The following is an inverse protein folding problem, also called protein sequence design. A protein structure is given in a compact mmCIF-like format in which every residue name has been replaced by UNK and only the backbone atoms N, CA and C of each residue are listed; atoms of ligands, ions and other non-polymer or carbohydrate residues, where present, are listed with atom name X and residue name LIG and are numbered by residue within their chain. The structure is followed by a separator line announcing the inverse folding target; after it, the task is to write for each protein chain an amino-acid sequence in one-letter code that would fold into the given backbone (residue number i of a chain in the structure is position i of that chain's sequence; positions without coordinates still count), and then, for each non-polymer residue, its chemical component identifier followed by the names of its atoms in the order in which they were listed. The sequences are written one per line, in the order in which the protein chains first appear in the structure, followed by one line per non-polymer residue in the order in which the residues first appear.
data_IF_330113917799
#
_entry.id   IF_330113917799
#
_cell.length_a   1.000
_cell.length_b   1.000
_cell.length_c   1.000
_cell.angle_alpha   90.00
_cell.angle_beta   90.00
_cell.angle_gamma   90.00
#
_symmetry.space_group_name_H-M   'P 1'
#
loop_
_entity.id
_entity.type
_entity.pdbx_description
1 polymer ?
#
# COMPACT_ATOMS: atom_id res chain seq x y z
N UNK A 1 -14.97 -12.05 1.78
CA UNK A 1 -14.45 -11.46 2.13
C UNK A 1 -13.02 -10.84 1.12
N UNK A 2 -13.10 -10.04 0.22
CA UNK A 2 -11.84 -9.77 -0.25
C UNK A 2 -10.13 -9.15 0.79
N UNK A 3 -9.43 -9.77 0.22
CA UNK A 3 -8.20 -9.41 1.41
C UNK A 3 -7.93 -7.75 1.22
N UNK A 4 -8.53 -7.23 0.70
CA UNK A 4 -8.45 -5.85 0.42
C UNK A 4 -9.89 -5.12 1.34
N UNK A 5 -10.88 -5.73 1.62
CA UNK A 5 -12.15 -5.76 2.83
C UNK A 5 -11.67 -5.57 4.28
N UNK A 6 -10.35 -6.47 4.25
CA UNK A 6 -9.88 -6.91 5.71
C UNK A 6 -9.02 -6.35 6.11
N UNK A 7 -7.97 -5.08 4.99
CA UNK A 7 -7.52 -4.37 5.41
C UNK A 7 -7.72 -3.38 5.69
N UNK A 8 -8.69 -2.98 5.11
CA UNK A 8 -9.53 -1.54 5.26
C UNK A 8 -10.22 -1.76 6.69
N UNK A 9 -10.94 -2.64 6.67
CA UNK A 9 -11.47 -3.02 8.25
C UNK A 9 -10.16 -3.05 9.14
N UNK A 10 -9.28 -3.46 8.98
CA UNK A 10 -8.16 -3.03 9.83
C UNK A 10 -7.91 -1.73 10.27
N UNK A 11 -7.49 -0.79 9.57
CA UNK A 11 -7.39 0.08 9.11
C UNK A 11 -8.40 1.44 9.60
N UNK A 12 -9.42 0.91 9.95
CA UNK A 12 -11.00 1.53 10.14
C UNK A 12 -11.17 1.74 11.76
N UNK A 13 -10.53 1.53 12.27
CA UNK A 13 -10.17 1.81 13.80
C UNK A 13 -8.98 2.82 14.02
N UNK A 14 -9.79 3.60 14.87
CA UNK A 14 -8.64 4.66 14.86
C UNK A 14 -7.54 4.57 15.91
N UNK A 15 -7.80 3.68 17.54
CA UNK A 15 -6.34 3.62 18.03
C UNK A 15 -5.26 2.56 17.61
N UNK A 16 -6.09 1.46 16.16
CA UNK A 16 -5.01 1.00 15.11
C UNK A 16 -4.28 2.17 14.46
N UNK A 17 -4.92 3.26 14.10
CA UNK A 17 -4.24 3.92 13.01
C UNK A 17 -3.14 5.17 13.78
N UNK A 18 -3.33 5.35 15.36
CA UNK A 18 -2.43 5.98 15.79
C UNK A 18 -1.67 4.90 16.64
N UNK A 19 -2.00 3.85 16.55
CA UNK A 19 -0.48 2.96 16.41
C UNK A 19 0.61 2.78 15.56
N UNK A 20 -0.22 2.93 14.32
CA UNK A 20 0.66 2.77 13.31
C UNK A 20 1.20 3.91 13.09
N UNK A 21 0.61 5.08 12.81
CA UNK A 21 1.14 6.35 13.13
C UNK A 21 2.40 6.63 14.35
N UNK A 22 2.46 6.00 15.01
CA UNK A 22 3.78 5.92 16.15
C UNK A 22 4.40 5.13 16.00
N UNK A 23 4.66 3.97 15.30
CA UNK A 23 5.12 3.04 14.68
C UNK A 23 6.67 3.62 13.70
N UNK A 24 5.51 4.35 12.67
CA UNK A 24 6.51 5.20 12.03
C UNK A 24 7.77 6.04 12.48
N UNK A 25 7.72 6.36 13.51
CA UNK A 25 9.13 7.26 14.17
C UNK A 25 9.76 6.41 14.82
N UNK A 26 9.85 5.24 15.47
CA UNK A 26 10.39 4.46 16.04
C UNK A 26 9.37 2.72 16.24
N UNK A 27 10.27 1.63 16.91
CA UNK A 27 9.73 0.85 17.56
C UNK A 27 9.65 0.98 19.09
N UNK A 28 8.07 0.42 19.26
CA UNK A 28 7.43 0.65 20.60
C UNK A 28 7.26 -0.51 21.04
N UNK A 29 7.00 -0.40 22.64
CA UNK A 29 6.89 -2.32 23.32
C UNK A 29 5.25 -1.57 23.95
N UNK A 30 4.59 -2.85 24.07
CA UNK A 30 3.41 -2.44 24.98
C UNK A 30 2.56 -1.55 25.41
N UNK A 31 3.65 -1.42 26.90
CA UNK A 31 3.34 -0.47 27.90
C UNK A 31 3.72 1.30 27.50
N UNK A 32 4.41 1.51 26.42
CA UNK A 32 4.89 2.72 26.09
C UNK A 32 3.38 3.13 25.28
N UNK A 33 3.09 2.37 24.08
CA UNK A 33 2.03 2.12 23.58
C UNK A 33 0.56 2.34 24.31
N UNK A 34 0.10 1.59 25.33
CA UNK A 34 -0.61 2.33 26.25
C UNK A 34 -0.19 3.47 27.28
N UNK A 35 0.64 3.52 27.81
CA UNK A 35 0.73 5.02 28.12
C UNK A 35 0.55 6.49 27.42
N UNK A 36 1.02 6.11 25.71
CA UNK A 36 0.71 7.30 24.74
C UNK A 36 -0.89 7.75 24.53
N UNK A 37 -0.98 6.25 24.55
CA UNK A 37 -2.59 6.03 23.52
C UNK A 37 -3.64 6.22 25.03
N UNK A 38 -3.60 6.18 26.20
CA UNK A 38 -4.23 6.62 27.15
C UNK A 38 -5.41 4.98 27.62
N UNK A 39 -5.01 4.16 26.63
CA UNK A 39 -6.09 2.66 26.56
C UNK A 39 -5.15 1.64 27.02
N UNK A 40 -6.19 0.54 28.05
CA UNK A 40 -5.34 -0.28 28.80
C UNK A 40 -4.58 -1.27 28.25
N UNK A 41 -3.36 -2.06 28.41
CA UNK A 41 -2.67 -2.83 27.72
C UNK A 41 -3.16 -4.11 27.35
N UNK A 42 -4.20 -4.45 27.76
CA UNK A 42 -4.79 -5.50 27.44
C UNK A 42 -5.38 -5.44 25.78
N UNK A 43 -5.65 -4.27 25.38
CA UNK A 43 -6.58 -3.90 24.15
C UNK A 43 -5.58 -3.35 23.66
N UNK A 44 -4.71 -2.77 23.87
CA UNK A 44 -3.80 -2.31 22.88
C UNK A 44 -2.67 -3.99 22.37
N UNK A 45 -3.18 -4.87 23.40
CA UNK A 45 -2.35 -5.95 22.74
C UNK A 45 -2.97 -6.74 21.71
N UNK A 46 -4.41 -6.48 21.84
CA UNK A 46 -5.57 -6.89 20.98
C UNK A 46 -5.20 -6.12 20.26
N UNK A 47 -5.18 -4.97 19.93
CA UNK A 47 -4.87 -4.17 18.35
C UNK A 47 -3.59 -4.89 18.32
N UNK A 48 -2.16 -4.69 18.40
CA UNK A 48 -1.07 -4.83 17.72
C UNK A 48 -1.50 -6.39 17.58
N UNK A 49 -1.83 -7.46 17.87
CA UNK A 49 -2.17 -8.81 17.39
C UNK A 49 -3.17 -8.65 15.52
N UNK A 50 -4.24 -7.85 16.14
CA UNK A 50 -4.91 -7.70 14.59
C UNK A 50 -3.94 -7.19 13.56
N UNK A 51 -3.47 -6.17 14.04
CA UNK A 51 -2.36 -5.17 13.26
C UNK A 51 -1.06 -6.42 12.27
N UNK A 52 -0.58 -7.20 13.06
CA UNK A 52 0.53 -8.49 12.78
C UNK A 52 -0.26 -9.55 12.41
N UNK A 53 -1.42 -9.74 12.40
CA UNK A 53 -2.18 -10.68 11.56
C UNK A 53 -2.77 -10.06 10.38
N UNK A 54 -2.91 -8.82 10.40
CA UNK A 54 -2.71 -8.63 8.62
C UNK A 54 -1.49 -7.66 8.01
N UNK A 55 -0.53 -8.47 8.61
CA UNK A 55 0.50 -8.01 8.26
C UNK A 55 1.47 -6.35 7.97
N UNK A 56 0.68 -5.80 9.24
CA UNK A 56 0.62 -4.59 8.71
C UNK A 56 2.12 -4.10 9.61
N UNK A 57 2.68 -5.35 10.47
CA UNK A 57 3.42 -4.36 11.76
C UNK A 57 4.16 -6.01 11.82
N UNK A 58 5.36 -6.26 11.91
CA UNK A 58 6.13 -7.16 13.03
C UNK A 58 6.59 -7.53 14.52
N UNK A 59 6.68 -8.09 14.92
CA UNK A 59 7.18 -8.17 16.30
C UNK A 59 8.63 -8.48 16.79
N UNK A 60 9.90 -7.93 17.06
CA UNK A 60 10.64 -8.11 17.62
C UNK A 60 11.33 -8.50 19.17
N UNK A 61 11.67 -9.83 19.19
CA UNK A 61 12.02 -9.49 21.07
C UNK A 61 13.16 -9.41 21.25
N UNK A 62 13.46 -8.32 21.86
CA UNK A 62 15.04 -8.38 22.44
C UNK A 62 15.10 -8.68 24.07
N UNK A 63 16.67 -9.32 23.90
CA UNK A 63 17.11 -9.32 25.36
C UNK A 63 17.95 -7.74 25.69
N UNK A 64 17.19 -8.08 27.23
CA UNK A 64 18.20 -6.88 27.56
C UNK A 64 18.66 -7.41 28.87
N UNK A 65 19.83 -6.45 28.89
CA UNK A 65 21.13 -6.35 30.05
C UNK A 65 20.68 -7.29 31.46
N UNK A 66 19.82 -6.59 31.89
CA UNK A 66 19.06 -6.90 33.04
C UNK A 66 17.21 -6.23 32.68
N UNK A 67 16.70 -7.97 32.96
CA UNK A 67 15.11 -7.45 32.73
C UNK A 67 14.65 -8.97 32.11
N UNK A 68 13.30 -8.15 32.31
CA UNK A 68 12.75 -9.37 31.60
C UNK A 68 12.61 -9.21 29.73
N UNK A 69 12.84 -10.01 28.97
CA UNK A 69 12.63 -9.62 27.25
C UNK A 69 11.51 -8.69 27.05
N UNK A 70 11.84 -7.93 26.61
CA UNK A 70 10.49 -7.36 25.66
C UNK A 70 10.45 -7.48 24.34
N UNK A 71 9.07 -7.44 23.58
CA UNK A 71 8.59 -7.96 22.27
C UNK A 71 8.69 -6.14 21.95
N UNK A 72 9.22 -5.30 20.92
CA UNK A 72 9.12 -4.24 20.37
C UNK A 72 8.12 -4.72 19.09
N UNK A 73 7.23 -3.59 18.53
CA UNK A 73 6.67 -3.80 17.14
C UNK A 73 7.56 -2.53 16.21
N UNK A 74 7.48 -3.02 15.06
CA UNK A 74 7.32 -2.16 13.99
C UNK A 74 7.07 -2.22 12.67
N UNK A 75 6.70 -0.91 11.64
CA UNK A 75 6.04 -1.21 10.73
C UNK A 75 6.84 -2.90 9.50
N UNK A 76 6.14 -3.43 9.30
CA UNK A 76 6.95 -4.28 8.27
C UNK A 76 7.28 -3.53 7.17
N UNK A 77 8.60 -4.19 7.02
CA UNK A 77 9.30 -3.38 6.06
C UNK A 77 9.02 -3.82 4.61
N UNK A 78 9.01 -2.66 4.10
CA UNK A 78 8.28 -2.92 2.50
C UNK A 78 6.68 -2.84 2.12
N UNK A 79 6.06 -2.79 3.05
CA UNK A 79 4.67 -2.60 2.88
C UNK A 79 4.32 -1.58 2.21
N UNK A 80 3.38 -1.43 1.11
CA UNK A 80 3.08 -0.11 0.51
C UNK A 80 1.29 -0.61 0.23
N UNK A 81 0.66 0.39 0.67
CA UNK A 81 -1.07 0.33 0.53
C UNK A 81 -1.18 1.49 -0.44
N UNK A 82 -1.69 1.26 -1.63
CA UNK A 82 -2.63 2.47 -2.11
C UNK A 82 -3.83 2.36 -2.80
N UNK A 83 -4.26 3.40 -1.92
CA UNK A 83 -5.95 3.49 -2.14
C UNK A 83 -6.66 4.29 -3.09
N UNK A 84 -7.02 3.51 -4.06
CA UNK A 84 -7.85 4.41 -5.33
C UNK A 84 -9.25 4.41 -5.29
N UNK A 85 -9.95 5.48 -5.09
CA UNK A 85 -11.43 5.96 -5.34
C UNK A 85 -11.92 6.93 -6.09
N UNK A 86 -12.20 6.18 -7.32
CA UNK A 86 -12.87 7.32 -8.29
C UNK A 86 -14.46 7.21 -8.48
N UNK A 87 -15.53 8.35 -9.21
CA UNK A 87 -16.75 7.65 -9.28
C UNK A 87 -17.12 6.21 -10.33
N UNK A 88 -15.75 5.53 -10.84
CA UNK A 88 -16.13 4.55 -11.32
C UNK A 88 -15.57 3.22 -10.83
N UNK A 89 -14.12 3.54 -10.33
CA UNK A 89 -13.56 2.03 -9.66
C UNK A 89 -13.09 2.66 -7.65
N UNK A 90 -13.22 1.53 -7.17
CA UNK A 90 -12.60 1.29 -6.12
C UNK A 90 -11.84 0.59 -6.01
N UNK A 91 -10.23 0.45 -5.76
CA UNK A 91 -9.45 0.06 -5.56
C UNK A 91 -8.44 0.33 -4.68
N UNK A 92 -7.73 -1.18 -4.11
CA UNK A 92 -6.36 -1.37 -3.28
C UNK A 92 -5.30 -1.73 -4.13
N UNK A 93 -4.17 -1.01 -3.95
CA UNK A 93 -2.62 -2.11 -4.42
C UNK A 93 -2.16 -2.32 -3.00
N UNK A 94 -1.61 -3.42 -2.71
CA UNK A 94 -0.40 -3.59 -1.91
C UNK A 94 0.35 -4.44 -2.79
N UNK A 95 1.65 -3.70 -2.32
CA UNK A 95 2.70 -4.13 -3.09
C UNK A 95 3.97 -4.17 -2.39
N UNK A 96 4.76 -5.09 -1.81
CA UNK A 96 6.00 -5.18 -1.73
C UNK A 96 6.61 -4.41 -2.74
N UNK A 97 7.28 -2.86 -2.41
CA UNK A 97 8.12 -2.31 -3.39
C UNK A 97 9.65 -3.31 -3.73
N UNK A 98 9.65 -3.84 -4.96
CA UNK A 98 11.11 -4.50 -5.30
C UNK A 98 11.93 -3.45 -5.09
N UNK A 99 13.08 -4.26 -4.25
CA UNK A 99 14.04 -3.09 -3.78
C UNK A 99 14.36 -2.22 -4.73
N UNK A 100 14.67 -1.00 -4.86
CA UNK A 100 14.58 -0.16 -5.54
C UNK A 100 16.08 0.22 -6.46
N UNK A 101 15.79 -0.21 -7.74
CA UNK A 101 17.01 -0.82 -8.20
C UNK A 101 17.95 0.45 -8.36
N UNK A 102 17.59 1.71 -8.56
CA UNK A 102 18.17 2.89 -9.10
C UNK A 102 18.40 3.13 -7.71
N UNK A 103 19.87 2.72 -7.72
CA UNK A 103 20.95 2.73 -6.68
C UNK A 103 21.90 4.19 -7.03
N UNK A 104 21.90 4.75 -7.78
CA UNK A 104 22.19 6.23 -8.23
C UNK A 104 21.66 7.34 -7.56
N UNK A 105 20.59 7.92 -7.70
CA UNK A 105 20.07 8.72 -6.77
C UNK A 105 19.97 8.73 -5.46
N UNK A 106 19.86 7.36 -4.63
CA UNK A 106 20.02 6.82 -3.09
C UNK A 106 21.96 6.63 -2.97
N UNK A 107 22.41 6.38 -3.55
CA UNK A 107 24.22 6.77 -3.41
C UNK A 107 24.63 8.18 -2.93
N UNK A 108 23.99 9.09 -3.93
CA UNK A 108 24.40 10.56 -4.22
C UNK A 108 23.55 10.73 -3.21
N UNK A 109 22.52 10.85 -2.99
CA UNK A 109 21.71 10.94 -1.45
C UNK A 109 22.99 10.72 0.01
N UNK A 110 23.59 9.84 -0.11
CA UNK A 110 24.42 9.09 1.02
C UNK A 110 25.86 9.80 0.71
N UNK A 111 25.96 10.15 -0.38
CA UNK A 111 27.73 10.98 -0.21
C UNK A 111 27.08 12.39 0.22
N UNK A 112 26.01 12.88 -0.12
CA UNK A 112 26.02 14.38 0.24
C UNK A 112 25.64 14.41 1.65
N UNK A 113 24.93 13.00 2.39
CA UNK A 113 24.66 13.00 3.99
C UNK A 113 25.95 13.03 4.35
N UNK A 114 26.75 12.09 4.08
CA UNK A 114 28.52 11.55 4.40
C UNK A 114 29.47 12.63 4.06
N UNK A 115 29.04 13.79 3.60
CA UNK A 115 30.24 14.93 3.12
C UNK A 115 30.71 15.10 4.43
N UNK A 116 32.19 15.89 4.18
CA UNK A 116 32.70 16.73 5.10
C UNK A 116 32.91 18.46 5.09
N UNK A 117 31.46 18.88 4.56
CA UNK A 117 31.80 20.34 3.79
C UNK A 117 31.20 20.99 4.70
N UNK A 118 31.65 22.58 4.92
CA UNK A 118 30.86 23.20 5.42
C UNK A 118 29.42 23.03 6.15
N UNK A 119 28.87 23.40 6.82
CA UNK A 119 27.71 22.76 7.18
C UNK A 119 26.60 23.77 6.55
N UNK A 120 26.90 24.68 6.04
CA UNK A 120 25.89 26.02 4.94
C UNK A 120 26.09 25.30 3.92
N UNK A 121 27.26 24.99 3.12
CA UNK A 121 27.25 24.66 1.76
C UNK A 121 26.87 23.37 1.85
N UNK A 122 26.54 22.20 2.50
CA UNK A 122 25.88 20.93 2.42
C UNK A 122 24.81 21.30 2.92
N UNK A 123 23.95 21.64 3.76
CA UNK A 123 22.74 22.33 3.81
C UNK A 123 21.89 22.76 2.47
N UNK A 124 22.77 23.88 1.67
CA UNK A 124 22.43 24.08 0.48
C UNK A 124 22.50 22.55 -0.59
N UNK A 125 23.00 22.29 -0.60
CA UNK A 125 23.42 20.98 -1.44
C UNK A 125 22.18 19.84 -1.44
N UNK A 126 22.03 19.67 -0.18
CA UNK A 126 20.64 18.76 0.30
C UNK A 126 19.58 19.64 -0.22
N UNK A 127 19.59 20.66 -0.06
CA UNK A 127 18.14 21.66 -0.30
C UNK A 127 17.68 21.03 -1.67
N UNK A 128 19.33 21.54 -2.61
CA UNK A 128 18.96 21.46 -3.86
C UNK A 128 18.37 20.14 -4.49
N UNK A 129 19.30 18.94 -4.26
CA UNK A 129 18.73 17.85 -4.17
C UNK A 129 17.24 17.19 -3.84
N UNK A 130 16.73 17.76 -2.72
CA UNK A 130 16.22 17.33 -2.13
C UNK A 130 14.50 17.92 -3.19
N UNK A 131 14.84 19.32 -3.52
CA UNK A 131 14.39 20.17 -4.49
C UNK A 131 13.98 19.43 -5.77
N UNK A 132 15.03 18.73 -6.08
CA UNK A 132 15.29 17.95 -7.75
C UNK A 132 14.54 16.51 -7.49
N UNK A 133 14.58 15.90 -6.36
CA UNK A 133 13.70 14.67 -6.00
C UNK A 133 12.60 15.06 -5.92
N UNK A 134 12.32 15.78 -5.36
CA UNK A 134 10.62 16.24 -5.06
C UNK A 134 9.85 16.44 -6.69
N UNK A 135 10.64 17.45 -7.31
CA UNK A 135 9.87 17.57 -8.80
C UNK A 135 10.04 16.51 -9.69
N UNK A 136 10.95 15.68 -9.33
CA UNK A 136 10.61 13.87 -10.16
C UNK A 136 9.76 13.11 -9.77
N UNK A 137 9.88 13.54 -8.38
CA UNK A 137 8.29 12.62 -7.92
C UNK A 137 6.99 13.18 -8.36
N UNK A 138 7.00 14.36 -8.01
CA UNK A 138 5.81 15.44 -8.90
C UNK A 138 5.54 14.80 -10.56
N UNK A 139 6.49 15.01 -11.21
CA UNK A 139 6.26 14.42 -12.49
C UNK A 139 5.59 13.00 -12.87
N UNK A 140 6.58 12.10 -11.63
CA UNK A 140 6.21 10.89 -12.10
C UNK A 140 4.52 10.75 -11.54
N UNK A 141 3.72 11.44 -10.56
CA UNK A 141 3.03 11.34 -10.21
C UNK A 141 1.73 11.49 -11.00
N UNK A 142 2.55 13.01 -11.86
CA UNK A 142 1.55 12.93 -13.11
C UNK A 142 1.24 12.31 -14.43
N UNK A 143 2.38 11.88 -14.50
CA UNK A 143 2.34 10.67 -15.81
C UNK A 143 1.48 9.29 -15.48
N UNK A 144 1.62 9.36 -14.15
CA UNK A 144 0.96 8.30 -13.53
C UNK A 144 -0.38 8.29 -13.60
N UNK A 145 -0.98 9.36 -12.52
CA UNK A 145 -1.94 9.84 -12.87
C UNK A 145 -2.70 10.08 -14.56
N UNK A 146 -2.56 10.85 -15.63
CA UNK A 146 -3.00 10.46 -16.77
C UNK A 146 -2.71 8.96 -17.28
N UNK A 147 -2.08 8.13 -17.22
CA UNK A 147 -1.85 6.65 -17.23
C UNK A 147 -3.17 6.02 -16.70
N UNK A 148 -3.11 6.19 -15.43
CA UNK A 148 -4.89 5.60 -15.00
C UNK A 148 -6.00 6.44 -15.15
N UNK A 149 -6.06 7.37 -15.57
CA UNK A 149 -7.43 8.03 -16.37
C UNK A 149 -7.42 7.06 -17.19
N UNK A 150 -6.60 7.33 -18.76
CA UNK A 150 -6.67 6.17 -19.57
C UNK A 150 -7.15 4.65 -19.10
N UNK A 151 -6.58 3.97 -18.68
CA UNK A 151 -6.88 2.53 -17.93
C UNK A 151 -8.36 2.62 -17.10
N UNK A 152 -8.88 3.52 -16.03
CA UNK A 152 -10.12 3.94 -15.91
C UNK A 152 -11.06 3.87 -17.17
N UNK A 153 -10.88 4.84 -17.73
CA UNK A 153 -11.51 4.76 -18.83
C UNK A 153 -12.30 3.58 -19.85
N UNK A 154 -11.00 2.62 -19.94
CA UNK A 154 -10.79 1.57 -21.10
C UNK A 154 -11.99 0.41 -19.85
N UNK A 155 -11.34 0.01 -18.33
CA UNK A 155 -12.24 -0.57 -17.80
C UNK A 155 -13.42 -0.13 -17.99
N UNK A 156 -13.47 0.77 -18.08
CA UNK A 156 -15.40 0.92 -17.79
C UNK A 156 -15.91 0.93 -18.83
N UNK A 157 -15.54 1.27 -19.90
CA UNK A 157 -15.82 0.70 -21.56
C UNK A 157 -16.13 -0.64 -21.51
N UNK A 158 -14.77 -1.26 -21.21
CA UNK A 158 -14.90 -3.08 -20.74
C UNK A 158 -16.30 -3.49 -20.08
N UNK A 159 -16.00 -2.88 -18.85
CA UNK A 159 -16.91 -3.47 -18.06
C UNK A 159 -18.38 -3.19 -18.44
N UNK A 160 -18.64 -2.28 -18.79
CA UNK A 160 -20.05 -2.02 -19.75
C UNK A 160 -20.24 -2.73 -21.10
N UNK A 161 -19.44 -3.02 -21.78
CA UNK A 161 -19.61 -4.22 -22.83
C UNK A 161 -20.07 -5.16 -22.76
N UNK A 162 -18.91 -5.48 -21.70
CA UNK A 162 -19.12 -6.92 -21.11
C UNK A 162 -20.43 -7.80 -20.30
N UNK A 163 -21.35 -6.23 -19.64
CA UNK A 163 -22.35 -6.49 -19.10
C UNK A 163 -23.69 -6.49 -20.00
N UNK A 164 -23.23 -5.96 -21.04
CA UNK A 164 -24.41 -5.89 -22.54
C UNK A 164 -24.25 -6.81 -22.88
N UNK A 165 -23.07 -7.70 -23.36
CA UNK A 165 -23.32 -8.58 -23.86
C UNK A 165 -23.46 -10.30 -23.31
N UNK A 166 -23.23 -9.84 -22.28
CA UNK A 166 -24.14 -11.25 -21.10
C UNK A 166 -25.10 -10.65 -21.30
N UNK A 167 -25.89 -9.87 -21.56
CA UNK A 167 -27.52 -9.89 -21.09
C UNK A 167 -28.16 -10.35 -22.81
N UNK A 168 -27.56 -9.89 -23.72
CA UNK A 168 -27.97 -10.15 -25.12
C UNK A 168 -27.24 -11.27 -25.93
N UNK A 169 -25.97 -12.27 -25.28
CA UNK A 169 -25.33 -13.10 -26.25
C UNK A 169 -25.04 -13.87 -25.47
N UNK A 170 -25.38 -14.95 -24.60
CA UNK A 170 -23.91 -15.16 -23.70
C UNK A 170 -23.30 -16.49 -24.23
N UNK A 171 -23.58 -17.18 -25.34
CA UNK A 171 -22.46 -17.83 -26.37
C UNK A 171 -21.42 -16.77 -26.68
N UNK A 172 -21.75 -15.79 -27.29
CA UNK A 172 -20.31 -14.39 -27.95
C UNK A 172 -20.17 -14.05 -26.45
N UNK A 173 -20.87 -13.78 -25.46
CA UNK A 173 -19.85 -13.29 -24.44
C UNK A 173 -19.06 -14.83 -23.66
N UNK A 174 -18.92 -15.76 -23.22
CA UNK A 174 -18.42 -16.96 -23.62
C UNK A 174 -17.31 -17.00 -24.33
N UNK A 175 -17.22 -16.64 -25.59
CA UNK A 175 -16.36 -16.96 -26.65
C UNK A 175 -15.50 -15.60 -26.22
N UNK A 176 -16.39 -14.51 -26.13
CA UNK A 176 -14.84 -13.65 -26.05
C UNK A 176 -14.14 -13.67 -24.68
N UNK A 177 -14.58 -14.07 -23.20
CA UNK A 177 -14.23 -14.61 -22.29
C UNK A 177 -12.94 -15.07 -22.50
N UNK A 178 -13.17 -16.44 -23.11
CA UNK A 178 -12.06 -16.86 -23.17
C UNK A 178 -10.82 -16.50 -23.96
N UNK A 179 -11.16 -15.60 -24.99
CA UNK A 179 -9.76 -14.76 -25.66
C UNK A 179 -9.58 -14.39 -25.05
N UNK A 180 -9.69 -13.55 -24.30
CA UNK A 180 -10.05 -12.31 -23.21
C UNK A 180 -9.05 -12.56 -21.97
N UNK A 181 -9.35 -14.01 -21.51
CA UNK A 181 -8.68 -14.71 -20.30
C UNK A 181 -7.09 -14.65 -20.21
N UNK A 182 -6.64 -14.64 -21.90
CA UNK A 182 -5.37 -14.97 -21.73
C UNK A 182 -4.59 -14.18 -22.33
N UNK A 183 -5.14 -13.27 -22.41
CA UNK A 183 -4.22 -11.66 -23.27
C UNK A 183 -4.19 -10.74 -22.15
N UNK A 184 -5.26 -10.14 -21.00
CA UNK A 184 -5.56 -9.59 -20.25
C UNK A 184 -4.54 -9.68 -19.30
N UNK A 185 -4.40 -8.36 -18.25
CA UNK A 185 -3.82 -8.05 -17.24
C UNK A 185 -4.63 -8.64 -16.29
N UNK A 186 -3.94 -9.28 -15.30
CA UNK A 186 -4.74 -10.06 -13.83
C UNK A 186 -5.63 -9.39 -13.11
N UNK A 187 -5.32 -8.14 -13.18
CA UNK A 187 -6.17 -7.17 -12.33
C UNK A 187 -7.30 -6.76 -12.95
N UNK A 188 -7.34 -6.59 -14.71
CA UNK A 188 -8.92 -6.49 -15.04
C UNK A 188 -9.17 -7.43 -14.77
N UNK A 189 -8.38 -8.78 -15.56
CA UNK A 189 -9.93 -10.03 -15.40
C UNK A 189 -9.92 -10.32 -13.49
N UNK A 190 -9.31 -9.67 -12.53
CA UNK A 190 -10.26 -10.11 -11.33
C UNK A 190 -11.85 -9.49 -11.36
N UNK A 191 -11.65 -8.30 -12.01
CA UNK A 191 -12.67 -7.34 -11.80
C UNK A 191 -13.56 -8.01 -12.71
N UNK A 192 -13.67 -8.55 -14.24
CA UNK A 192 -14.32 -9.16 -15.21
C UNK A 192 -14.60 -10.49 -14.54
N UNK A 193 -14.48 -11.28 -13.83
CA UNK A 193 -14.02 -12.59 -13.57
C UNK A 193 -15.57 -12.10 -12.38
N UNK A 194 -15.77 -11.29 -11.51
CA UNK A 194 -16.68 -10.61 -10.66
C UNK A 194 -17.84 -10.34 -11.81
N UNK A 195 -17.90 -9.67 -12.75
CA UNK A 195 -19.73 -9.65 -13.74
C UNK A 195 -19.94 -11.40 -14.44
N UNK A 196 -19.07 -12.02 -14.94
CA UNK A 196 -19.06 -13.53 -14.77
C UNK A 196 -19.91 -13.89 -13.92
N UNK A 197 -19.06 -13.20 -12.66
CA UNK A 197 -20.61 -14.64 -11.66
C UNK A 197 -21.21 -13.89 -11.04
N UNK A 198 -21.83 -12.84 -11.54
CA UNK A 198 -22.77 -12.08 -11.01
C UNK A 198 -23.88 -12.87 -12.12
N UNK A 199 -23.55 -12.72 -13.72
CA UNK A 199 -24.23 -13.52 -14.44
C UNK A 199 -24.79 -14.88 -14.75
N UNK A 200 -23.56 -15.15 -14.34
CA UNK A 200 -24.04 -17.27 -13.79
C UNK A 200 -24.55 -17.52 -12.54
N UNK A 201 -24.85 -16.61 -11.39
CA UNK A 201 -25.45 -16.68 -10.51
C UNK A 201 -27.37 -16.75 -10.44
N UNK A 202 -27.86 -17.25 -11.59
CA UNK A 202 -29.08 -17.38 -11.44
C UNK A 202 -28.94 -18.96 -11.44
#
# INVERSE_FOLDING_TARGET
MNEMGKILDVLGNETRRRILFMLTRRPYFVSELSQELGVGQKAVLEHLRILEEAGLIEGRVERIPRGRPRKYYEIRRGFRLEVLLTPHTFGTEIYEPKRIAKRETYEHAKELIKSQEPIEMKMREISEFLMEVENRIQEHLRMKAELEEVRLLIESYLNNLMRRLARENEEEFERMWREIERSFPEEILRELKRIRKEVYRV
#
